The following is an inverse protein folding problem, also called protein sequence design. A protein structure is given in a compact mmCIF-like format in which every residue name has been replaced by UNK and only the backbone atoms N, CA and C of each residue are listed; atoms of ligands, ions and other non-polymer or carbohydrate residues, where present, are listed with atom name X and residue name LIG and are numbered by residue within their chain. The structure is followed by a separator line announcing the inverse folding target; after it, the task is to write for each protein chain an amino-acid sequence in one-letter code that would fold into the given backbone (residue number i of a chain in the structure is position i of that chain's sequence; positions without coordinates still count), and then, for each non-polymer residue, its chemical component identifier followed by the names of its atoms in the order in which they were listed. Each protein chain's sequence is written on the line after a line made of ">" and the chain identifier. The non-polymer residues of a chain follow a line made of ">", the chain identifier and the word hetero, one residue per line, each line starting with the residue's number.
data_IF_738358157513
#
_entry.id   IF_738358157513
#
_cell.length_a   1.000
_cell.length_b   1.000
_cell.length_c   1.000
_cell.angle_alpha   90.00
_cell.angle_beta   90.00
_cell.angle_gamma   90.00
#
_symmetry.space_group_name_H-M   'P 1'
#
loop_
_entity.id
_entity.type
_entity.pdbx_description
1 polymer ?
#
# COMPACT_ATOMS: atom_id res chain seq x y z
N UNK A 1 13.39 2.01 -11.48
CA UNK A 1 13.15 1.88 -10.26
C UNK A 1 11.93 1.69 -9.84
N UNK A 2 12.13 1.09 -8.13
CA UNK A 2 11.38 0.38 -7.38
C UNK A 2 10.59 1.69 -6.33
N UNK A 3 9.05 1.10 -6.82
CA UNK A 3 8.08 2.27 -6.26
C UNK A 3 7.49 1.79 -4.90
N UNK A 4 6.69 2.16 -3.82
CA UNK A 4 6.02 1.45 -3.22
C UNK A 4 4.28 2.54 -3.10
N UNK A 5 3.63 1.64 -2.73
CA UNK A 5 2.69 2.28 -2.56
C UNK A 5 1.74 1.58 -0.97
N UNK A 6 1.11 2.36 -0.36
CA UNK A 6 0.06 2.44 0.63
C UNK A 6 -1.49 2.36 0.49
N UNK A 7 -2.18 1.54 0.53
CA UNK A 7 -3.45 0.80 0.19
C UNK A 7 -4.21 0.93 1.68
N UNK A 8 -4.98 2.00 2.31
CA UNK A 8 -5.69 1.57 2.94
C UNK A 8 -7.52 0.97 2.42
N UNK A 9 -7.44 -0.74 2.78
CA UNK A 9 -8.13 -2.09 1.85
C UNK A 9 -9.70 -0.75 2.78
N UNK A 10 -10.35 -0.53 3.90
CA UNK A 10 -11.51 -0.14 4.01
C UNK A 10 -11.68 1.40 3.50
N UNK A 11 -11.08 2.33 3.57
CA UNK A 11 -11.08 3.49 2.42
C UNK A 11 -11.34 3.48 1.11
N UNK A 12 -10.39 2.55 0.60
CA UNK A 12 -9.94 2.40 -0.78
C UNK A 12 -8.66 3.80 -1.18
N UNK A 13 -8.39 4.30 0.09
CA UNK A 13 -7.18 5.38 -0.12
C UNK A 13 -5.99 4.94 -0.73
N UNK A 14 -5.64 5.61 -1.17
CA UNK A 14 -3.76 5.26 -1.95
C UNK A 14 -3.15 6.72 -1.58
N UNK A 15 -1.43 6.15 -0.99
CA UNK A 15 -0.66 6.71 -0.50
C UNK A 15 1.07 6.00 -1.99
N UNK A 16 1.72 7.13 -2.44
CA UNK A 16 2.50 6.56 -3.03
C UNK A 16 3.76 7.26 -2.87
N UNK A 17 5.31 6.47 -2.68
CA UNK A 17 6.63 7.33 -2.03
C UNK A 17 7.25 5.85 -2.14
N UNK A 18 8.19 6.63 -1.04
CA UNK A 18 9.09 5.60 -0.44
C UNK A 18 8.55 4.79 0.71
N UNK A 19 9.29 3.56 0.81
CA UNK A 19 8.57 2.27 1.51
C UNK A 19 8.43 3.25 3.04
N UNK A 20 9.41 4.00 3.54
CA UNK A 20 9.17 4.79 4.51
C UNK A 20 8.23 5.69 4.84
N UNK A 21 8.04 6.63 3.95
CA UNK A 21 6.85 7.42 3.54
C UNK A 21 5.51 6.52 3.81
N UNK A 22 5.52 5.57 2.78
CA UNK A 22 4.19 5.10 2.77
C UNK A 22 3.65 3.78 4.02
N UNK A 23 4.63 3.55 4.88
CA UNK A 23 5.12 2.96 6.30
C UNK A 23 4.14 4.17 7.17
N UNK A 24 4.79 5.44 7.51
CA UNK A 24 4.52 6.36 7.76
C UNK A 24 2.95 6.42 7.90
N UNK A 25 2.45 6.85 6.49
CA UNK A 25 0.79 7.27 6.29
C UNK A 25 0.16 6.17 6.94
N UNK A 26 0.63 5.04 6.33
CA UNK A 26 -0.09 3.49 7.10
C UNK A 26 -0.49 3.79 8.69
N UNK A 27 0.34 4.36 8.95
CA UNK A 27 0.41 4.53 10.76
C UNK A 27 -0.23 5.36 11.04
N UNK A 28 -0.40 6.68 10.38
CA UNK A 28 -1.21 8.03 10.71
C UNK A 28 -2.58 7.94 9.87
N UNK A 29 -3.09 6.49 9.06
CA UNK A 29 -4.56 6.18 8.61
C UNK A 29 -5.36 5.45 9.78
N UNK A 30 -4.49 4.34 10.49
CA UNK A 30 -4.37 3.73 11.73
C UNK A 30 -4.95 4.12 12.94
N UNK A 31 -4.09 5.43 13.26
CA UNK A 31 -4.12 6.30 14.47
C UNK A 31 -5.99 7.05 14.23
N UNK A 32 -5.89 7.76 12.76
CA UNK A 32 -7.50 8.45 12.66
C UNK A 32 -8.36 7.27 12.77
N UNK A 33 -8.17 6.25 11.85
CA UNK A 33 -8.90 5.07 11.97
C UNK A 33 -8.45 3.79 12.19
N UNK A 34 -9.47 3.39 13.37
CA UNK A 34 -8.71 1.95 14.26
C UNK A 34 -9.14 0.56 13.48
N UNK A 35 -10.22 0.58 12.83
CA UNK A 35 -10.35 -0.22 11.76
C UNK A 35 -9.95 -0.24 10.13
N UNK A 36 -9.25 0.92 10.10
CA UNK A 36 -8.06 0.67 8.99
C UNK A 36 -7.32 -0.56 8.73
N UNK A 37 -7.12 -0.95 7.32
CA UNK A 37 -5.93 -2.53 7.14
C UNK A 37 -5.52 -1.40 6.10
N UNK A 38 -4.10 -1.66 5.77
CA UNK A 38 -3.41 -0.46 5.50
C UNK A 38 -2.56 -1.87 4.90
N UNK A 39 -2.34 -1.96 2.97
CA UNK A 39 -1.39 -3.00 2.22
C UNK A 39 -0.33 -1.99 1.93
N UNK A 40 0.58 -2.58 2.39
CA UNK A 40 2.13 -1.85 1.58
C UNK A 40 2.54 -2.66 0.51
N UNK A 41 2.42 -2.16 -0.44
CA UNK A 41 2.91 -2.53 -1.94
C UNK A 41 4.03 -2.31 -2.64
N UNK A 42 5.15 -3.17 -3.03
CA UNK A 42 6.50 -2.85 -3.92
C UNK A 42 5.79 -2.88 -5.43
N UNK A 43 6.24 -1.83 -6.27
CA UNK A 43 5.50 -2.13 -7.31
C UNK A 43 6.76 -1.82 -8.28
N UNK A 44 6.56 -2.20 -9.62
CA UNK A 44 7.40 -1.95 -10.72
C UNK A 44 6.77 -0.86 -12.04
N UNK A 45 7.45 -0.56 -12.92
CA UNK A 45 6.28 0.06 -14.06
C UNK A 45 6.47 -1.49 -14.64
N UNK A 46 4.97 -1.14 -15.40
CA UNK A 46 4.80 -2.15 -16.35
C UNK A 46 4.86 -3.89 -16.24
N UNK A 47 4.81 -3.75 -14.57
CA UNK A 47 5.25 -5.57 -14.17
C UNK A 47 3.98 -5.49 -12.86
N UNK A 48 3.71 -6.72 -12.48
CA UNK A 48 2.83 -7.00 -11.26
C UNK A 48 3.62 -6.76 -10.08
N UNK A 49 2.36 -5.89 -9.31
CA UNK A 49 2.78 -5.48 -7.52
C UNK A 49 2.97 -6.50 -6.73
N UNK A 50 3.38 -6.68 -6.16
CA UNK A 50 3.55 -7.19 -4.55
C UNK A 50 3.07 -6.34 -3.68
N UNK A 51 2.26 -7.13 -2.74
CA UNK A 51 1.94 -7.08 -0.91
C UNK A 51 3.18 -7.25 -0.02
N UNK A 52 4.27 -6.51 0.38
CA UNK A 52 5.41 -6.68 1.64
C UNK A 52 4.62 -6.46 2.64
N UNK A 53 4.08 -6.49 3.07
CA UNK A 53 3.60 -5.71 4.84
C UNK A 53 1.76 -5.51 4.48
N UNK A 54 1.21 -5.45 5.43
CA UNK A 54 0.00 -5.53 6.22
C UNK A 54 0.16 -4.49 7.68
N UNK A 55 -0.51 -3.58 7.49
CA UNK A 55 -0.39 -2.83 8.96
C UNK A 55 -1.99 -2.64 9.31
N UNK A 56 -2.32 -2.36 10.54
CA UNK A 56 -3.53 -2.48 11.02
C UNK A 56 -3.39 -1.76 12.47
N UNK A 57 -4.15 -2.00 13.48
CA UNK A 57 -4.44 -1.11 15.10
C UNK A 57 -3.50 -2.03 16.31
N UNK A 58 -3.13 -3.36 15.48
CA UNK A 58 -1.55 -3.95 15.90
C UNK A 58 -0.75 -4.22 15.77
N UNK A 59 -0.71 -3.83 15.11
CA UNK A 59 0.68 -3.47 14.38
C UNK A 59 1.55 -3.37 12.67
N UNK A 60 2.29 -3.65 12.33
CA UNK A 60 2.83 -3.75 11.17
C UNK A 60 3.54 -5.20 11.16
N UNK A 61 2.85 -6.01 10.07
CA UNK A 61 3.07 -7.55 9.61
C UNK A 61 3.69 -7.57 8.32
N UNK A 62 5.39 -7.94 8.17
CA UNK A 62 5.87 -8.23 7.06
C UNK A 62 5.17 -9.58 6.56
N UNK A 63 4.86 -9.77 5.40
CA UNK A 63 4.38 -10.87 4.46
C UNK A 63 6.05 -11.58 3.61
N UNK A 64 6.39 -12.67 3.86
CA UNK A 64 7.36 -13.16 3.00
C UNK A 64 7.35 -13.51 1.85
N UNK A 65 7.27 -13.75 0.71
CA UNK A 65 7.24 -14.14 -0.53
C UNK A 65 6.13 -13.44 -1.24
N UNK A 66 5.30 -12.36 -0.30
CA UNK A 66 4.07 -11.13 -0.19
C UNK A 66 3.34 -11.94 -1.70
N UNK A 67 2.05 -11.23 -1.20
CA UNK A 67 0.97 -11.88 -2.22
C UNK A 67 1.15 -10.61 -3.61
N UNK A 68 1.00 -11.66 -5.10
CA UNK A 68 0.71 -11.03 -5.96
C UNK A 68 -0.43 -10.24 -6.24
N UNK A 69 -0.14 -8.92 -7.01
CA UNK A 69 -1.19 -7.94 -7.64
C UNK A 69 -1.30 -7.88 -9.29
N UNK A 70 -2.15 -7.86 -9.61
CA UNK A 70 -2.31 -7.84 -10.94
C UNK A 70 -1.48 -6.62 -11.68
N UNK A 71 -1.00 -6.80 -12.85
CA UNK A 71 -0.70 -4.94 -13.63
C UNK A 71 -1.89 -4.20 -13.66
N UNK A 72 -3.21 -4.92 -14.06
CA UNK A 72 -4.71 -3.84 -13.48
C UNK A 72 -4.75 -3.20 -12.42
N UNK A 73 -4.55 -4.25 -11.45
CA UNK A 73 -4.53 -3.44 -10.60
C UNK A 73 -3.55 -2.71 -9.94
N UNK A 74 -2.40 -3.01 -10.21
CA UNK A 74 -1.68 -1.67 -9.89
C UNK A 74 -1.67 -0.25 -10.84
N UNK A 75 -2.30 -0.51 -12.10
CA UNK A 75 -2.42 0.49 -12.75
C UNK A 75 -3.81 1.11 -11.99
N UNK A 76 -4.36 0.26 -11.92
CA UNK A 76 -5.56 1.45 -10.92
C UNK A 76 -5.36 2.18 -9.86
N UNK A 77 -4.74 1.54 -9.18
CA UNK A 77 -3.81 2.13 -7.70
C UNK A 77 -3.11 3.11 -8.14
N UNK A 78 -1.77 3.29 -9.24
CA UNK A 78 -1.00 4.49 -9.61
C UNK A 78 -1.95 5.26 -10.00
N UNK A 79 -3.16 5.71 -10.80
CA UNK A 79 -4.33 6.25 -10.98
C UNK A 79 -4.85 7.03 -9.80
N UNK A 80 -4.80 6.27 -8.52
CA UNK A 80 -5.70 7.16 -7.48
C UNK A 80 -4.59 7.74 -6.83
N UNK A 81 -3.09 7.51 -6.81
CA UNK A 81 -2.29 7.96 -6.27
C UNK A 81 -2.07 9.65 -7.08
N UNK A 82 -2.42 9.97 -8.23
CA UNK A 82 -2.14 11.26 -8.99
C UNK A 82 -3.95 11.68 -8.99
N UNK A 83 -5.12 11.11 -8.96
CA UNK A 83 -6.09 12.00 -8.77
C UNK A 83 -6.58 12.49 -7.43
N UNK A 84 -5.19 11.53 -6.07
CA UNK A 84 -6.38 12.36 -4.82
C UNK A 84 -5.54 13.36 -4.03
#
# INVERSE_FOLDING_TARGET
>A
MKSYLAHDKCSGSVHGGSRTTCLRWAFNQIKINQGAVVNILLIRHKAPGRVIAEVDKDGGRWIFGGRAISITQVSKLLKRVHHG
#
